data_IF_510485843070
#
_entry.id   IF_510485843070
#
_cell.length_a   1.000
_cell.length_b   1.000
_cell.length_c   1.000
_cell.angle_alpha   90.00
_cell.angle_beta   90.00
_cell.angle_gamma   90.00
#
_symmetry.space_group_name_H-M   'P 1'
#
loop_
_entity.id
_entity.type
_entity.pdbx_description
1 polymer ?
#
# COMPACT_ATOMS: atom_id res chain seq x y z
N UNK A 1 7.78 26.13 -27.56
CA UNK A 1 7.99 25.58 -25.78
C UNK A 1 9.38 25.52 -25.34
N UNK A 2 9.83 26.49 -24.41
CA UNK A 2 10.89 26.84 -23.39
C UNK A 2 11.32 25.64 -22.79
N UNK A 3 12.55 25.00 -22.94
CA UNK A 3 12.57 24.23 -22.03
C UNK A 3 12.55 23.86 -20.14
N UNK A 4 11.24 23.66 -19.93
CA UNK A 4 10.56 23.38 -18.82
C UNK A 4 11.19 22.34 -18.53
N UNK A 5 12.30 21.98 -17.41
CA UNK A 5 13.29 21.08 -16.78
C UNK A 5 11.66 19.97 -16.33
N UNK A 6 11.46 18.72 -16.90
CA UNK A 6 10.56 17.69 -16.78
C UNK A 6 10.76 17.52 -15.30
N UNK A 7 11.83 17.48 -14.67
CA UNK A 7 12.00 17.32 -13.08
C UNK A 7 12.84 18.31 -11.86
N UNK A 8 12.39 17.91 -11.00
CA UNK A 8 13.64 19.17 -10.36
C UNK A 8 14.58 18.38 -10.29
N UNK A 9 15.88 19.16 -9.06
CA UNK A 9 17.09 18.53 -9.83
C UNK A 9 17.42 17.46 -8.54
N UNK A 10 16.76 17.46 -7.58
CA UNK A 10 16.18 16.55 -6.66
C UNK A 10 15.74 15.14 -6.79
N UNK A 11 15.19 15.10 -8.32
CA UNK A 11 15.13 13.87 -8.89
C UNK A 11 16.02 13.45 -9.10
N UNK A 12 16.40 11.64 -9.08
CA UNK A 12 17.34 11.06 -9.08
C UNK A 12 17.33 10.69 -10.52
N UNK A 13 18.64 10.48 -11.50
CA UNK A 13 18.87 10.22 -12.83
C UNK A 13 18.01 8.99 -13.18
N UNK A 14 18.15 7.98 -12.17
CA UNK A 14 17.56 6.66 -12.09
C UNK A 14 16.25 6.73 -12.54
N UNK A 15 15.07 7.79 -11.53
CA UNK A 15 13.41 8.06 -11.47
C UNK A 15 13.36 8.59 -12.60
N UNK A 16 14.25 9.81 -14.01
CA UNK A 16 14.18 10.37 -15.00
C UNK A 16 13.68 9.32 -15.97
N UNK A 17 14.88 8.20 -16.27
CA UNK A 17 15.45 7.63 -17.12
C UNK A 17 14.09 6.35 -16.51
N UNK A 18 13.41 6.06 -15.76
CA UNK A 18 12.57 5.24 -15.70
C UNK A 18 10.90 5.79 -15.79
N UNK A 19 10.87 6.70 -15.34
CA UNK A 19 9.48 7.59 -16.05
C UNK A 19 9.02 7.50 -17.71
N UNK A 20 11.21 8.00 -18.10
CA UNK A 20 10.45 7.96 -19.97
C UNK A 20 10.28 6.62 -19.99
N UNK A 21 10.83 5.43 -19.35
CA UNK A 21 10.59 4.57 -20.11
C UNK A 21 9.17 3.93 -19.96
N UNK A 22 8.39 4.07 -18.67
CA UNK A 22 7.06 3.96 -18.54
C UNK A 22 6.12 4.24 -19.34
N UNK A 23 6.36 5.75 -19.94
CA UNK A 23 6.07 6.66 -20.54
C UNK A 23 5.73 5.71 -22.33
N UNK A 24 6.61 5.10 -22.62
CA UNK A 24 6.78 4.23 -23.82
C UNK A 24 6.44 2.72 -23.64
N UNK A 25 5.98 2.20 -23.00
CA UNK A 25 5.30 0.83 -22.39
C UNK A 25 4.13 0.88 -23.19
N UNK A 26 3.46 -0.65 -23.40
CA UNK A 26 2.39 -0.88 -23.45
C UNK A 26 1.08 -0.45 -22.67
N UNK A 27 -0.25 0.57 -23.38
CA UNK A 27 -1.08 0.77 -22.18
C UNK A 27 -1.22 -0.86 -21.66
N UNK A 28 -1.56 -0.95 -20.27
CA UNK A 28 -2.21 -1.96 -19.15
C UNK A 28 -3.61 -2.41 -20.31
N UNK A 29 -3.73 -3.53 -19.98
CA UNK A 29 -4.92 -4.55 -20.55
C UNK A 29 -6.21 -4.05 -19.87
N UNK A 30 -7.74 -3.71 -21.16
CA UNK A 30 -8.37 -3.09 -20.18
C UNK A 30 -9.33 -4.10 -19.64
N UNK A 31 -9.26 -5.28 -20.30
CA UNK A 31 -9.41 -7.10 -19.90
C UNK A 31 -9.27 -7.36 -18.70
N UNK A 32 -9.82 -7.97 -17.05
CA UNK A 32 -9.52 -8.68 -16.26
C UNK A 32 -8.51 -9.90 -16.64
N UNK A 33 -9.03 -10.76 -17.63
CA UNK A 33 -8.48 -11.62 -18.15
C UNK A 33 -7.38 -11.46 -18.84
N UNK A 34 -6.70 -10.62 -19.11
CA UNK A 34 -5.77 -10.43 -19.54
C UNK A 34 -4.83 -9.60 -18.76
N UNK A 35 -5.43 -8.57 -17.99
CA UNK A 35 -5.15 -7.67 -16.62
C UNK A 35 -3.72 -8.52 -15.89
N UNK A 36 -4.82 -9.65 -14.92
CA UNK A 36 -4.12 -10.46 -14.35
C UNK A 36 -2.76 -11.26 -14.77
N UNK A 37 -2.68 -12.07 -15.93
CA UNK A 37 -1.32 -12.40 -16.19
C UNK A 37 -0.25 -11.48 -16.81
N UNK A 38 -0.70 -10.01 -17.07
CA UNK A 38 0.15 -9.21 -17.49
C UNK A 38 0.75 -8.63 -16.11
N UNK A 39 -0.41 -8.19 -14.76
CA UNK A 39 0.41 -7.30 -14.02
C UNK A 39 1.29 -8.70 -13.15
N UNK A 40 0.70 -10.08 -13.16
CA UNK A 40 1.38 -11.53 -12.52
C UNK A 40 2.93 -11.30 -12.86
N UNK A 41 2.97 -11.44 -14.50
CA UNK A 41 4.39 -11.03 -15.24
C UNK A 41 5.36 -9.86 -14.76
N UNK A 42 4.66 -8.91 -14.59
CA UNK A 42 4.98 -7.56 -14.91
C UNK A 42 5.95 -7.51 -12.87
N UNK A 43 4.93 -7.88 -12.01
CA UNK A 43 5.01 -8.02 -10.76
C UNK A 43 6.58 -8.91 -10.32
N UNK A 44 6.34 -10.11 -11.36
CA UNK A 44 7.38 -11.03 -11.01
C UNK A 44 9.18 -10.16 -11.73
N UNK A 45 9.05 -9.38 -12.54
CA UNK A 45 10.04 -9.21 -13.12
C UNK A 45 10.62 -8.29 -11.51
N UNK A 46 9.85 -7.71 -11.25
CA UNK A 46 9.88 -6.42 -10.18
C UNK A 46 10.66 -7.50 -8.75
N UNK A 47 9.57 -8.60 -8.43
CA UNK A 47 10.33 -9.09 -7.49
C UNK A 47 11.91 -9.76 -7.72
N UNK A 48 11.59 -10.64 -8.81
CA UNK A 48 12.98 -11.15 -9.04
C UNK A 48 14.10 -10.00 -8.98
N UNK A 49 14.30 -8.62 -9.07
CA UNK A 49 15.24 -7.60 -8.49
C UNK A 49 15.06 -7.75 -7.42
N UNK A 50 14.19 -7.68 -6.30
CA UNK A 50 13.93 -7.23 -4.87
C UNK A 50 14.97 -8.45 -4.51
N UNK A 51 14.41 -9.43 -4.97
CA UNK A 51 14.97 -11.05 -4.38
C UNK A 51 16.44 -10.84 -4.68
N UNK A 52 17.02 -10.46 -5.21
CA UNK A 52 18.31 -10.28 -5.54
C UNK A 52 18.98 -9.44 -4.60
N UNK A 53 18.61 -8.05 -4.38
CA UNK A 53 18.82 -6.88 -3.64
C UNK A 53 18.94 -7.30 -2.69
N UNK A 54 18.04 -8.56 -1.96
CA UNK A 54 17.52 -7.92 -0.23
C UNK A 54 17.59 -9.70 0.14
N UNK A 55 18.51 -10.07 1.09
CA UNK A 55 18.81 -11.22 1.59
C UNK A 55 17.38 -11.16 2.76
N UNK A 56 16.59 -12.21 2.12
CA UNK A 56 15.09 -12.90 3.08
C UNK A 56 14.84 -13.68 2.55
N UNK A 57 14.48 -14.70 3.85
CA UNK A 57 13.64 -16.24 3.49
C UNK A 57 12.56 -16.14 3.24
N UNK A 58 11.98 -16.44 2.30
CA UNK A 58 10.34 -16.57 2.52
C UNK A 58 9.65 -18.12 2.09
N UNK A 59 8.87 -18.09 3.09
CA UNK A 59 7.66 -19.42 2.87
C UNK A 59 6.25 -19.21 2.44
N UNK A 60 5.91 -20.03 2.00
CA UNK A 60 4.24 -19.74 1.90
C UNK A 60 3.95 -20.85 3.13
N UNK A 61 2.65 -20.17 3.85
CA UNK A 61 1.76 -20.59 4.93
C UNK A 61 0.42 -20.47 4.78
N UNK A 62 -0.44 -21.49 5.72
CA UNK A 62 -1.82 -20.76 6.14
C UNK A 62 -2.07 -20.49 7.18
N UNK A 63 -2.51 -19.23 7.48
CA UNK A 63 -2.81 -19.06 8.63
C UNK A 63 -4.18 -18.36 9.19
N UNK A 64 -4.98 -19.25 9.16
CA UNK A 64 -6.70 -18.85 9.67
C UNK A 64 -7.73 -19.15 8.39
N UNK A 65 -6.48 -20.10 7.73
CA UNK A 65 -7.25 -20.25 6.50
C UNK A 65 -7.12 -19.69 5.00
N UNK A 66 -5.91 -18.71 5.16
CA UNK A 66 -5.47 -17.69 4.42
C UNK A 66 -3.84 -17.16 3.63
N UNK A 67 -4.02 -17.71 2.49
CA UNK A 67 -2.44 -17.69 2.15
C UNK A 67 -1.79 -16.38 2.51
N UNK A 68 -0.39 -16.91 3.10
CA UNK A 68 0.45 -16.02 3.41
C UNK A 68 1.83 -15.95 2.81
N UNK A 69 2.51 -15.20 2.41
CA UNK A 69 4.23 -15.45 2.79
C UNK A 69 4.96 -14.71 3.84
N UNK A 70 5.27 -16.07 4.69
CA UNK A 70 6.40 -15.47 5.85
C UNK A 70 7.51 -14.95 4.83
N UNK A 71 8.09 -13.61 5.34
CA UNK A 71 9.15 -12.81 4.86
C UNK A 71 9.67 -12.76 6.28
N UNK A 72 11.15 -13.78 6.25
CA UNK A 72 11.79 -13.50 7.16
C UNK A 72 13.32 -12.52 6.95
N UNK A 73 13.82 -11.61 7.41
CA UNK A 73 15.26 -10.88 7.18
C UNK A 73 16.47 -12.10 7.89
N UNK A 74 17.56 -12.07 6.86
CA UNK A 74 18.58 -13.12 7.65
C UNK A 74 18.85 -12.41 8.83
N UNK A 75 18.93 -11.32 9.54
CA UNK A 75 19.47 -10.72 10.39
C UNK A 75 18.46 -10.24 11.69
N UNK A 76 17.35 -11.15 11.94
CA UNK A 76 16.21 -10.84 12.60
C UNK A 76 16.12 -11.16 14.11
N UNK A 77 16.21 -10.26 14.72
CA UNK A 77 16.48 -10.09 16.28
C UNK A 77 15.60 -10.97 16.84
N UNK A 78 15.46 -11.83 18.06
CA UNK A 78 14.22 -12.61 18.75
C UNK A 78 13.25 -11.39 19.10
N UNK A 79 12.16 -11.35 19.08
CA UNK A 79 11.38 -10.84 19.82
C UNK A 79 10.90 -9.20 18.70
N UNK A 80 11.47 -9.58 17.50
CA UNK A 80 11.59 -8.36 16.67
C UNK A 80 9.45 -8.03 16.12
N UNK A 81 9.35 -6.33 16.13
CA UNK A 81 7.95 -6.65 15.54
C UNK A 81 7.34 -7.19 14.22
N UNK A 82 6.29 -7.75 14.21
CA UNK A 82 6.09 -7.88 13.12
C UNK A 82 4.82 -7.22 12.32
N UNK A 83 4.90 -7.19 10.87
CA UNK A 83 4.17 -6.42 10.25
C UNK A 83 3.66 -7.00 9.60
N UNK A 84 1.78 -6.80 8.81
CA UNK A 84 1.30 -7.59 8.17
C UNK A 84 1.26 -6.46 6.86
N UNK A 85 1.77 -7.02 5.49
CA UNK A 85 1.76 -6.25 4.46
C UNK A 85 0.46 -6.66 3.52
N UNK A 86 0.07 -5.41 2.83
CA UNK A 86 -1.43 -5.76 2.01
C UNK A 86 -1.10 -5.24 0.63
N UNK A 87 -1.08 -5.95 -0.64
CA UNK A 87 -0.50 -5.41 -1.24
C UNK A 87 -1.72 -4.92 -2.72
N UNK A 88 -1.18 -3.92 -3.10
CA UNK A 88 -1.41 -2.87 -4.19
C UNK A 88 -2.39 -3.97 -5.43
N UNK A 89 -3.16 -3.30 -6.21
CA UNK A 89 -3.56 -3.60 -7.22
C UNK A 89 -5.12 -3.90 -7.66
N UNK A 90 -5.81 -2.29 -7.08
CA UNK A 90 -7.07 -2.27 -7.54
C UNK A 90 -8.26 -3.24 -6.94
N UNK A 91 -7.61 -3.79 -5.54
CA UNK A 91 -8.46 -5.19 -5.27
C UNK A 91 -8.67 -6.11 -6.54
N UNK A 92 -8.17 -6.52 -7.29
CA UNK A 92 -8.53 -7.29 -8.53
C UNK A 92 -7.18 -8.06 -8.91
N UNK A 93 -5.81 -7.43 -8.56
CA UNK A 93 -4.61 -8.45 -9.44
C UNK A 93 -3.56 -8.25 -8.19
N UNK A 94 -2.70 -8.79 -7.84
CA UNK A 94 -1.11 -8.37 -7.09
C UNK A 94 -0.94 -9.62 -6.15
N UNK A 95 -1.81 -10.90 -6.24
CA UNK A 95 -1.58 -12.26 -5.34
C UNK A 95 -0.21 -12.62 -5.99
N UNK A 96 0.40 -13.39 -5.02
CA UNK A 96 1.43 -14.21 -5.12
C UNK A 96 2.81 -12.85 -5.19
N UNK A 97 3.44 -12.77 -6.75
CA UNK A 97 4.27 -12.11 -6.94
C UNK A 97 4.21 -10.60 -6.54
N UNK A 98 3.05 -10.11 -6.48
CA UNK A 98 2.52 -8.71 -5.99
C UNK A 98 2.70 -8.52 -4.67
N UNK A 99 2.45 -9.83 -4.30
CA UNK A 99 2.17 -9.18 -2.66
C UNK A 99 3.60 -9.20 -1.94
N UNK A 100 4.53 -9.53 -2.40
CA UNK A 100 5.89 -9.68 -2.01
C UNK A 100 6.89 -8.22 -2.21
N UNK A 101 6.38 -7.23 -3.27
CA UNK A 101 7.12 -6.67 -3.73
C UNK A 101 7.46 -5.20 -3.23
N UNK A 102 6.81 -5.46 -2.13
CA UNK A 102 6.86 -4.12 -0.21
C UNK A 102 7.64 -5.02 0.52
N UNK A 103 7.19 -6.51 0.40
CA UNK A 103 7.30 -7.30 1.79
C UNK A 103 8.85 -7.06 2.21
N UNK A 104 9.52 -7.64 1.05
CA UNK A 104 10.51 -8.09 0.59
C UNK A 104 11.64 -7.12 0.73
N UNK A 105 11.93 -5.54 0.50
CA UNK A 105 12.90 -4.80 0.65
C UNK A 105 12.41 -4.40 2.31
N UNK A 106 11.00 -4.18 2.96
CA UNK A 106 10.73 -3.66 3.84
C UNK A 106 11.06 -4.86 5.53
N UNK A 107 10.95 -6.00 4.54
CA UNK A 107 11.84 -7.03 5.82
C UNK A 107 13.07 -6.60 5.98
N UNK A 108 13.88 -6.79 4.98
CA UNK A 108 15.48 -6.36 5.12
C UNK A 108 15.75 -5.22 5.45
N UNK A 109 15.45 -4.16 5.36
CA UNK A 109 15.79 -2.75 5.61
C UNK A 109 15.21 -2.55 7.01
N UNK A 110 14.01 -3.10 7.48
CA UNK A 110 13.64 -2.58 9.01
C UNK A 110 14.39 -3.65 9.77
N UNK A 111 14.52 -5.54 9.17
CA UNK A 111 15.10 -5.99 10.50
C UNK A 111 13.80 -6.76 10.95
N UNK A 112 13.00 -6.44 10.42
CA UNK A 112 11.50 -7.15 10.83
C UNK A 112 10.83 -8.53 10.41
N UNK A 113 10.34 -9.16 10.73
CA UNK A 113 9.31 -10.34 10.13
C UNK A 113 8.19 -9.62 9.56
N UNK A 114 7.63 -9.71 8.08
CA UNK A 114 6.42 -9.29 7.34
C UNK A 114 5.55 -10.55 6.65
N UNK A 115 4.63 -10.70 7.02
CA UNK A 115 3.70 -11.42 7.06
C UNK A 115 2.37 -10.98 5.72
N UNK A 116 2.97 -10.84 4.60
CA UNK A 116 2.18 -10.41 3.37
C UNK A 116 1.23 -11.35 2.82
N UNK A 117 -0.13 -10.66 2.68
CA UNK A 117 -1.46 -11.71 2.86
C UNK A 117 -1.68 -11.55 1.65
N UNK A 118 -2.03 -12.42 1.47
CA UNK A 118 -2.59 -12.79 -0.34
C UNK A 118 -3.86 -13.28 -0.16
N UNK A 119 -4.63 -11.67 0.12
CA UNK A 119 -6.31 -12.00 0.41
C UNK A 119 -7.22 -12.11 -0.96
N UNK A 120 -8.68 -12.04 -0.54
CA UNK A 120 -9.18 -12.81 -1.88
C UNK A 120 -9.71 -11.37 -2.74
N UNK A 121 -10.01 -11.61 -4.21
CA UNK A 121 -9.95 -10.65 -5.04
C UNK A 121 -10.98 -10.27 -5.62
N UNK A 122 -11.53 -9.32 -6.12
CA UNK A 122 -12.98 -8.63 -6.64
C UNK A 122 -12.76 -9.66 -8.28
N UNK A 123 -13.17 -9.62 -8.91
CA UNK A 123 -14.94 -9.35 -9.01
C UNK A 123 -15.23 -10.58 -8.25
N UNK A 124 -14.33 -11.98 -8.43
CA UNK A 124 -14.53 -13.12 -7.82
C UNK A 124 -15.18 -12.89 -6.34
N UNK A 125 -14.77 -12.18 -5.44
CA UNK A 125 -15.11 -11.65 -3.60
C UNK A 125 -14.93 -10.57 -3.47
N UNK A 126 -16.24 -9.93 -3.15
CA UNK A 126 -16.39 -8.85 -3.00
C UNK A 126 -16.43 -7.96 -1.78
N UNK A 127 -16.22 -6.97 -1.30
CA UNK A 127 -16.44 -6.70 -0.07
C UNK A 127 -17.68 -7.26 0.67
N UNK A 128 -16.66 -7.74 2.42
CA UNK A 128 -15.72 -7.08 2.71
C UNK A 128 -14.83 -8.85 2.98
N UNK A 129 -14.84 -9.47 1.99
CA UNK A 129 -14.21 -10.69 1.90
C UNK A 129 -12.19 -10.37 2.32
N UNK A 130 -12.13 -9.45 1.20
CA UNK A 130 -10.21 -9.17 1.29
C UNK A 130 -9.74 -8.58 2.71
N UNK A 131 -11.37 -8.21 3.44
CA UNK A 131 -10.67 -7.74 4.71
C UNK A 131 -11.51 -8.54 5.86
N UNK A 132 -12.35 -9.69 5.94
CA UNK A 132 -12.41 -10.44 6.09
C UNK A 132 -10.91 -11.44 6.45
N UNK A 133 -10.06 -11.95 5.77
CA UNK A 133 -8.93 -12.87 5.50
C UNK A 133 -7.83 -11.98 6.15
N UNK A 134 -7.71 -10.69 6.22
CA UNK A 134 -7.05 -9.56 6.81
C UNK A 134 -7.22 -10.07 8.26
N UNK A 135 -8.15 -9.21 8.90
CA UNK A 135 -8.83 -9.59 10.07
C UNK A 135 -8.82 -10.77 10.51
N UNK A 136 -9.10 -12.01 10.03
CA UNK A 136 -8.90 -13.54 10.35
C UNK A 136 -6.92 -13.84 10.62
N UNK A 137 -6.23 -13.30 10.17
CA UNK A 137 -4.89 -13.37 10.12
C UNK A 137 -4.60 -12.44 11.54
N UNK A 138 -5.18 -11.14 11.60
CA UNK A 138 -4.77 -10.17 12.08
C UNK A 138 -5.23 -10.92 13.44
N UNK A 139 -5.88 -11.68 13.86
CA UNK A 139 -6.71 -12.25 14.99
C UNK A 139 -5.68 -13.52 15.50
N UNK A 140 -5.57 -14.41 14.42
CA UNK A 140 -4.76 -15.09 14.59
C UNK A 140 -3.36 -14.89 15.03
N UNK A 141 -2.37 -13.71 14.95
CA UNK A 141 -1.37 -13.16 15.03
C UNK A 141 -1.16 -12.96 16.41
N UNK A 142 -2.40 -12.22 16.93
CA UNK A 142 -2.11 -11.71 18.54
C UNK A 142 -2.88 -12.23 19.32
N UNK A 143 -3.03 -13.59 18.85
CA UNK A 143 -2.59 -14.33 20.28
C UNK A 143 -1.32 -15.12 20.42
N UNK A 144 -0.06 -14.47 19.75
CA UNK A 144 1.45 -14.86 20.41
C UNK A 144 2.18 -13.57 20.20
N UNK A 145 1.25 -12.21 19.83
CA UNK A 145 2.29 -11.07 19.31
C UNK A 145 1.74 -10.28 20.25
N UNK A 146 1.77 -9.27 20.51
CA UNK A 146 1.57 -8.02 21.62
C UNK A 146 0.92 -7.06 20.25
N UNK A 147 -0.60 -7.18 20.05
CA UNK A 147 -0.78 -5.81 19.26
C UNK A 147 -0.09 -4.53 18.91
N UNK A 148 0.31 -3.96 20.20
CA UNK A 148 1.10 -3.22 20.41
C UNK A 148 2.78 -3.07 19.22
N UNK A 149 2.90 -4.18 19.29
CA UNK A 149 4.39 -4.58 18.49
C UNK A 149 4.22 -5.45 16.93
N UNK A 150 3.00 -4.83 16.61
CA UNK A 150 2.05 -5.45 15.19
C UNK A 150 2.16 -4.25 14.54
N UNK A 151 2.81 -3.87 13.37
CA UNK A 151 2.77 -2.90 12.35
C UNK A 151 1.63 -3.52 11.19
N UNK A 152 0.48 -2.83 10.66
CA UNK A 152 0.00 -3.22 9.35
C UNK A 152 0.11 -1.99 8.14
N UNK A 153 0.35 -2.19 7.20
CA UNK A 153 0.89 -1.34 6.09
C UNK A 153 0.08 -2.48 4.32
N UNK A 154 0.08 -0.76 3.76
CA UNK A 154 -0.19 -1.49 2.23
C UNK A 154 0.16 -0.49 1.09
N UNK A 155 0.07 -0.39 -0.09
CA UNK A 155 0.19 0.37 -1.09
C UNK A 155 -1.27 0.09 -1.84
N UNK A 156 -1.63 1.33 -2.24
CA UNK A 156 -2.75 1.66 -3.36
C UNK A 156 -4.45 0.84 -2.40
N UNK A 157 -4.70 -0.12 -3.09
CA UNK A 157 -5.65 -0.71 -2.52
C UNK A 157 -5.54 -1.35 -1.18
N UNK A 158 -4.06 -2.01 -0.87
CA UNK A 158 -3.76 -2.39 0.38
C UNK A 158 -3.83 -1.02 1.31
N UNK A 159 -3.68 0.23 1.02
CA UNK A 159 -3.52 1.63 2.08
C UNK A 159 -5.36 1.51 2.47
N UNK A 160 -5.80 1.20 1.58
CA UNK A 160 -7.52 1.43 1.89
C UNK A 160 -7.98 0.26 2.94
N UNK A 161 -7.21 -1.36 2.59
CA UNK A 161 -7.59 -2.27 3.16
C UNK A 161 -6.93 -2.59 4.67
N UNK A 162 -6.12 -1.95 4.95
CA UNK A 162 -5.23 -1.33 6.03
C UNK A 162 -6.48 -0.09 6.85
N UNK A 163 -7.05 0.70 6.18
CA UNK A 163 -8.11 1.14 7.18
C UNK A 163 -9.12 0.80 7.90
N UNK A 164 -9.60 -0.57 6.34
CA UNK A 164 -10.44 -1.73 6.92
C UNK A 164 -10.55 -2.44 7.86
N UNK A 165 -9.01 -2.91 7.70
CA UNK A 165 -8.94 -3.93 8.74
C UNK A 165 -8.85 -3.13 10.54
N UNK A 166 -8.52 -2.16 10.21
CA UNK A 166 -8.22 -0.90 11.75
C UNK A 166 -9.82 -1.26 12.07
N UNK A 167 -11.06 -0.67 11.07
CA UNK A 167 -11.72 -0.41 11.26
C UNK A 167 -12.97 -1.04 11.83
N UNK A 168 -12.51 -2.36 11.55
CA UNK A 168 -13.37 -3.83 11.35
C UNK A 168 -12.78 -4.35 12.73
N UNK A 169 -11.53 -4.20 13.14
CA UNK A 169 -10.41 -4.76 14.54
C UNK A 169 -11.18 -4.04 15.57
N UNK A 170 -11.21 -2.38 15.80
CA UNK A 170 -12.20 -1.82 16.36
C UNK A 170 -13.19 -2.24 16.79
N UNK A 171 -14.56 -2.58 15.59
CA UNK A 171 -15.52 -2.82 15.56
C UNK A 171 -15.89 -4.19 16.39
N UNK A 172 -14.90 -5.25 16.21
CA UNK A 172 -14.79 -6.58 16.60
C UNK A 172 -14.27 -6.75 18.38
N UNK A 173 -14.11 -5.51 18.82
CA UNK A 173 -13.07 -5.05 19.94
C UNK A 173 -11.75 -5.97 20.28
N UNK A 174 -11.17 -5.77 19.04
CA UNK A 174 -9.84 -6.09 19.20
C UNK A 174 -9.03 -5.58 19.50
N UNK A 175 -8.12 -5.17 19.82
CA UNK A 175 -7.08 -4.11 20.37
C UNK A 175 -6.29 -3.66 18.78
N UNK A 176 -6.12 -2.73 18.18
CA UNK A 176 -5.32 -2.20 16.89
C UNK A 176 -4.33 -2.20 17.24
N UNK A 177 -3.38 -2.09 15.79
CA UNK A 177 -2.13 -2.60 15.79
C UNK A 177 -1.10 -1.03 16.44
N UNK A 178 0.03 -1.34 16.59
CA UNK A 178 0.84 -0.38 17.17
C UNK A 178 1.14 0.87 16.32
N UNK A 179 1.09 1.15 14.91
CA UNK A 179 1.31 1.41 13.59
C UNK A 179 0.26 1.03 12.34
N UNK A 180 0.64 2.22 11.48
CA UNK A 180 -0.13 1.68 10.33
C UNK A 180 1.03 2.48 9.54
N UNK A 181 0.58 2.10 8.02
CA UNK A 181 1.31 2.80 6.70
C UNK A 181 -0.02 2.35 5.52
N UNK A 182 -0.08 3.84 4.83
CA UNK A 182 -0.91 4.29 3.92
C UNK A 182 -0.11 4.58 2.97
N UNK A 183 0.75 4.12 2.13
CA UNK A 183 0.81 4.04 1.05
C UNK A 183 0.59 4.18 -0.35
N UNK A 184 0.66 5.60 -1.06
CA UNK A 184 -0.22 5.80 -2.38
C UNK A 184 -1.59 5.30 -2.41
N UNK A 185 -2.42 5.79 -1.48
CA UNK A 185 -4.01 4.94 -1.07
C UNK A 185 -4.69 5.35 -0.13
N UNK A 186 -5.99 6.23 -0.15
CA UNK A 186 -6.39 6.32 1.14
C UNK A 186 -8.30 6.00 1.27
N UNK A 187 -8.96 5.55 2.28
CA UNK A 187 -10.59 5.58 2.01
C UNK A 187 -10.70 6.79 1.50
N UNK A 188 -10.30 7.73 0.61
CA UNK A 188 -11.15 8.92 0.09
C UNK A 188 -11.02 9.17 -1.15
N UNK A 189 -12.50 9.45 -1.93
CA UNK A 189 -12.48 8.83 -3.64
C UNK A 189 -11.28 9.51 -4.20
N UNK A 190 -11.05 9.03 -4.65
CA UNK A 190 -9.81 9.12 -6.01
C UNK A 190 -10.65 10.60 -6.34
N UNK A 191 -10.13 11.74 -6.37
CA UNK A 191 -10.66 13.22 -6.73
C UNK A 191 -9.61 14.10 -7.03
N UNK A 192 -9.76 15.44 -6.83
CA UNK A 192 -8.59 16.36 -7.16
C UNK A 192 -7.87 16.80 -7.70
N UNK A 193 -6.67 17.75 -7.33
CA UNK A 193 -5.52 18.64 -8.68
C UNK A 193 -4.92 16.90 -8.68
N UNK A 194 -4.76 16.33 -8.14
CA UNK A 194 -3.70 15.03 -8.31
C UNK A 194 -4.22 14.01 -9.24
N UNK A 195 -5.86 13.71 -9.29
CA UNK A 195 -5.93 13.03 -10.48
C UNK A 195 -6.67 13.69 -11.22
N UNK A 196 -6.53 14.65 -11.64
CA UNK A 196 -6.62 15.74 -12.72
C UNK A 196 -5.42 16.19 -13.52
N UNK A 197 -4.21 16.21 -12.58
CA UNK A 197 -2.79 16.47 -13.14
C UNK A 197 -2.47 15.20 -13.54
N UNK A 198 -2.22 14.27 -13.73
CA UNK A 198 -1.89 12.79 -13.99
C UNK A 198 -1.80 12.69 -15.26
N UNK A 199 -3.24 13.34 -16.28
CA UNK A 199 -3.08 13.25 -17.70
C UNK A 199 -1.51 14.58 -17.96
N UNK A 200 -1.47 15.65 -17.15
CA UNK A 200 -0.54 16.41 -17.84
C UNK A 200 1.43 15.68 -18.08
N UNK A 201 1.54 14.59 -17.13
CA UNK A 201 2.55 13.54 -17.11
C UNK A 201 2.76 12.73 -17.72
N UNK A 202 1.11 11.99 -18.01
CA UNK A 202 1.12 10.36 -18.67
C UNK A 202 0.21 11.17 -19.81
N UNK A 203 0.48 10.97 -20.98
CA UNK A 203 -0.03 11.39 -22.38
C UNK A 203 -0.99 10.11 -22.57
N UNK A 204 -0.70 9.14 -22.04
CA UNK A 204 -2.36 7.87 -22.27
C UNK A 204 -2.88 7.89 -21.17
N UNK A 205 -3.08 8.97 -20.05
CA UNK A 205 -4.43 8.90 -19.06
C UNK A 205 -5.05 10.12 -19.93
N UNK A 206 -6.35 10.19 -19.88
CA UNK A 206 -7.21 11.07 -20.37
C UNK A 206 -7.80 11.65 -19.26
N UNK A 207 -7.92 12.75 -19.06
CA UNK A 207 -8.13 13.89 -18.21
C UNK A 207 -9.64 13.25 -17.54
N UNK A 208 -9.74 12.89 -16.45
CA UNK A 208 -11.02 12.33 -15.45
C UNK A 208 -11.07 10.87 -15.92
N UNK A 209 -9.74 10.21 -16.36
CA UNK A 209 -9.81 8.66 -16.75
C UNK A 209 -9.20 7.93 -15.11
N UNK A 210 -9.15 8.66 -14.06
CA UNK A 210 -8.91 8.06 -12.61
C UNK A 210 -10.61 7.06 -12.43
N UNK A 211 -10.54 5.81 -11.70
CA UNK A 211 -11.39 5.22 -11.75
C UNK A 211 -12.26 5.68 -10.23
N UNK A 212 -13.12 5.99 -10.27
CA UNK A 212 -13.90 6.33 -9.03
C UNK A 212 -13.88 5.22 -8.20
N UNK A 213 -14.02 5.40 -6.48
CA UNK A 213 -13.60 4.16 -5.89
C UNK A 213 -15.40 3.45 -6.08
N UNK A 214 -16.35 4.02 -5.65
CA UNK A 214 -17.46 3.20 -6.19
C UNK A 214 -17.53 2.31 -7.43
N UNK A 215 -16.84 2.50 -8.70
CA UNK A 215 -17.11 1.78 -9.28
C UNK A 215 -15.83 0.66 -9.55
N UNK A 216 -14.81 0.76 -8.24
CA UNK A 216 -14.27 -0.78 -8.45
C UNK A 216 -15.07 -1.73 -8.03
N UNK A 217 -15.15 -2.97 -8.73
CA UNK A 217 -15.35 -4.45 -8.40
C UNK A 217 -15.85 -4.60 -7.23
N UNK A 218 -14.38 -4.39 -6.07
CA UNK A 218 -15.11 -4.85 -4.89
C UNK A 218 -15.70 -3.97 -3.73
N UNK A 219 -15.79 -2.82 -4.24
CA UNK A 219 -17.55 -2.37 -3.78
C UNK A 219 -18.48 -2.55 -3.95
N UNK A 220 -18.81 -3.26 -5.42
CA UNK A 220 -20.02 -3.79 -5.60
C UNK A 220 -21.35 -4.43 -4.16
N UNK A 221 -22.12 -3.82 -4.04
CA UNK A 221 -22.83 -3.45 -3.33
C UNK A 221 -22.55 -3.56 -1.96
N UNK A 222 -21.55 -2.59 -1.33
CA UNK A 222 -21.08 -1.90 -0.22
C UNK A 222 -21.48 -0.31 -0.35
N UNK A 223 -21.90 -0.29 0.99
CA UNK A 223 -22.96 0.77 1.36
C UNK A 223 -21.45 1.96 1.80
N UNK A 224 -21.12 2.50 0.89
CA UNK A 224 -20.05 4.07 0.98
C UNK A 224 -19.95 4.65 2.03
N UNK A 225 -20.91 5.29 2.53
CA UNK A 225 -20.96 5.79 4.22
C UNK A 225 -20.72 4.90 5.30
N UNK A 226 -20.70 3.23 5.15
CA UNK A 226 -20.49 3.00 6.43
C UNK A 226 -19.13 3.18 7.03
N UNK A 227 -19.17 3.67 7.86
CA UNK A 227 -17.37 4.07 8.94
C UNK A 227 -16.58 2.26 8.42
N UNK A 228 -17.03 1.49 8.23
CA UNK A 228 -16.18 0.22 7.77
C UNK A 228 -15.66 0.01 6.81
N UNK A 229 -16.20 0.76 5.80
CA UNK A 229 -15.95 0.68 4.50
C UNK A 229 -14.98 1.82 4.30
N UNK A 230 -15.40 2.79 4.41
CA UNK A 230 -14.77 4.06 3.78
C UNK A 230 -14.64 5.30 5.43
N UNK A 231 -13.58 4.68 6.38
CA UNK A 231 -13.27 5.15 7.58
C UNK A 231 -12.97 6.59 7.47
N UNK A 232 -12.55 7.18 6.45
CA UNK A 232 -12.00 8.82 6.56
C UNK A 232 -13.20 9.63 6.42
N UNK A 233 -14.71 9.02 6.28
CA UNK A 233 -15.41 10.23 6.92
C UNK A 233 -15.58 10.63 7.82
N UNK A 234 -15.35 9.56 8.98
CA UNK A 234 -15.94 9.23 10.39
C UNK A 234 -14.99 9.58 11.67
N UNK A 235 -15.00 10.90 12.01
CA UNK A 235 -14.04 11.49 12.73
C UNK A 235 -13.82 10.88 14.06
N UNK A 236 -14.59 10.13 14.72
CA UNK A 236 -15.15 9.67 15.88
C UNK A 236 -14.79 8.37 15.88
N UNK A 237 -14.45 7.42 14.56
CA UNK A 237 -13.57 5.99 13.84
C UNK A 237 -12.50 6.94 14.54
N UNK A 238 -12.07 7.61 13.55
CA UNK A 238 -10.50 7.60 13.56
C UNK A 238 -9.71 8.05 14.47
N UNK A 239 -10.51 8.89 15.61
CA UNK A 239 -9.53 9.20 16.90
C UNK A 239 -9.06 7.95 17.45
N UNK A 240 -9.63 6.88 17.18
CA UNK A 240 -9.00 5.33 17.74
C UNK A 240 -7.73 4.80 17.04
N UNK A 241 -7.73 5.38 15.73
CA UNK A 241 -6.41 4.91 14.87
C UNK A 241 -5.19 5.23 15.33
N UNK A 242 -4.17 4.30 15.26
CA UNK A 242 -3.13 4.16 16.00
C UNK A 242 -2.19 5.51 14.80
N UNK A 243 -0.86 5.63 15.72
CA UNK A 243 0.04 6.07 14.77
C UNK A 243 0.57 6.09 13.05
N UNK A 244 0.37 6.85 12.54
CA UNK A 244 0.23 6.53 10.66
C UNK A 244 1.11 7.01 10.18
N UNK A 245 1.91 6.36 8.97
CA UNK A 245 2.69 7.35 8.01
C UNK A 245 1.78 6.86 6.72
N UNK A 246 1.87 8.06 5.89
CA UNK A 246 1.11 8.06 4.85
C UNK A 246 2.45 8.79 4.19
N UNK A 247 2.64 8.33 2.47
CA UNK A 247 3.19 8.43 1.66
C UNK A 247 2.97 8.30 0.06
N UNK A 248 3.14 9.40 -0.74
CA UNK A 248 2.20 9.29 -2.04
C UNK A 248 3.91 10.12 -2.85
N UNK A 249 3.17 10.56 -4.07
CA UNK A 249 4.41 11.16 -5.08
C UNK A 249 3.47 12.40 -5.71
N UNK A 250 4.34 13.40 -6.30
CA UNK A 250 3.17 14.74 -6.98
C UNK A 250 2.67 13.76 -8.19
N UNK A 251 3.06 13.15 -8.84
CA UNK A 251 2.47 12.54 -10.21
C UNK A 251 2.04 11.31 -9.99
N UNK A 252 1.24 11.01 -8.20
CA UNK A 252 0.44 9.55 -8.51
C UNK A 252 -1.11 10.69 -8.24
N UNK A 253 -1.81 9.88 -9.01
CA UNK A 253 -3.22 10.63 -9.08
C UNK A 253 -3.64 10.65 -7.22
N UNK A 254 -3.41 9.40 -6.62
CA UNK A 254 -3.73 9.31 -4.98
C UNK A 254 -3.43 10.24 -4.11
N UNK A 255 -2.60 11.66 -4.87
CA UNK A 255 -1.92 12.26 -3.83
C UNK A 255 -2.60 13.17 -2.97
N UNK A 256 -3.90 13.10 -3.75
CA UNK A 256 -4.64 14.24 -2.92
C UNK A 256 -5.59 13.81 -2.06
N UNK A 257 -5.87 12.43 -2.41
CA UNK A 257 -6.61 11.53 -1.36
C UNK A 257 -5.74 11.06 0.07
N UNK A 258 -4.53 10.71 -0.17
CA UNK A 258 -4.31 10.71 0.77
C UNK A 258 -3.78 11.95 1.50
N UNK A 259 -3.63 13.39 1.54
CA UNK A 259 -3.32 14.45 1.82
C UNK A 259 -4.82 14.68 2.75
N UNK A 260 -5.70 14.39 1.90
CA UNK A 260 -6.94 14.87 2.77
C UNK A 260 -6.81 13.54 3.63
N UNK A 261 -6.90 12.64 3.77
CA UNK A 261 -6.62 11.15 5.13
C UNK A 261 -5.78 11.76 6.21
N UNK A 262 -4.22 12.05 5.71
CA UNK A 262 -3.81 12.95 6.68
C UNK A 262 -4.54 13.67 7.47
N UNK A 263 -4.63 14.79 6.81
CA UNK A 263 -5.77 16.22 7.36
C UNK A 263 -6.48 15.59 8.07
N UNK A 264 -7.49 14.60 7.94
CA UNK A 264 -8.51 13.98 9.04
C UNK A 264 -8.32 13.44 9.79
N UNK A 265 -6.76 12.62 9.79
CA UNK A 265 -5.70 12.06 11.05
C UNK A 265 -5.24 13.11 12.15
N UNK A 266 -5.08 13.91 11.34
CA UNK A 266 -4.38 14.74 12.58
C UNK A 266 -5.62 15.53 13.42
N UNK A 267 -6.97 16.05 12.50
CA UNK A 267 -8.28 17.05 13.28
C UNK A 267 -8.55 15.92 14.00
N UNK A 268 -8.50 14.24 13.81
CA UNK A 268 -9.21 13.37 14.84
C UNK A 268 -8.26 13.19 15.81
N UNK A 269 -6.95 13.64 16.24
CA UNK A 269 -6.13 13.48 17.28
C UNK A 269 -4.71 12.71 17.22
N UNK A 270 -4.90 12.20 15.58
CA UNK A 270 -4.30 10.98 15.59
C UNK A 270 -2.70 11.17 15.54
N UNK A 271 -1.42 10.74 16.01
CA UNK A 271 -0.01 10.89 15.01
C UNK A 271 -0.06 10.42 14.03
N UNK A 272 0.04 11.32 13.06
CA UNK A 272 0.67 10.88 11.46
C UNK A 272 1.14 11.80 10.90
N UNK A 273 2.41 11.13 10.16
CA UNK A 273 3.27 11.88 8.96
C UNK A 273 3.08 11.52 7.94
N UNK A 274 3.51 12.71 6.96
CA UNK A 274 2.75 12.94 5.60
C UNK A 274 3.87 12.75 4.54
N UNK A 275 4.33 11.56 4.10
CA UNK A 275 5.98 11.90 3.13
C UNK A 275 5.27 11.98 1.41
N UNK A 276 6.16 13.43 0.84
CA UNK A 276 5.82 13.47 -0.40
C UNK A 276 6.50 13.29 -1.11
N UNK A 277 7.26 12.64 -2.04
CA UNK A 277 7.83 12.74 -3.21
C UNK A 277 7.37 13.64 -4.23
N UNK A 278 8.63 14.37 -4.56
CA UNK A 278 8.44 15.43 -5.43
C UNK A 278 9.24 14.11 -7.03
N UNK A 279 8.56 14.70 -8.25
CA UNK A 279 8.30 14.22 -9.48
C UNK A 279 8.16 12.45 -9.23
N UNK A 280 7.68 11.75 -8.80
CA UNK A 280 8.03 10.49 -8.73
C UNK A 280 6.43 10.20 -8.77
N UNK A 281 6.06 8.79 -9.21
CA UNK A 281 4.81 8.64 -9.12
C UNK A 281 3.93 7.49 -8.38
N UNK A 282 2.61 6.78 -8.79
CA UNK A 282 2.16 5.44 -8.09
C UNK A 282 2.61 4.64 -7.61
N UNK A 283 3.14 4.16 -6.61
CA UNK A 283 3.79 3.22 -6.12
C UNK A 283 4.92 3.19 -6.35
N UNK A 284 5.49 4.24 -6.84
CA UNK A 284 7.44 4.35 -7.22
C UNK A 284 8.23 3.43 -6.85
N UNK A 285 8.09 2.79 -5.09
CA UNK A 285 8.91 2.55 -4.30
C UNK A 285 9.09 0.67 -4.56
N UNK A 286 8.14 0.32 -5.43
CA UNK A 286 8.52 -1.04 -5.99
C UNK A 286 9.04 -1.25 -6.82
N UNK A 287 10.04 -0.19 -7.47
CA UNK A 287 11.03 -0.67 -8.04
C UNK A 287 12.15 -0.51 -7.21
N UNK A 288 12.92 -1.35 -6.89
CA UNK A 288 14.32 -1.56 -6.20
C UNK A 288 15.29 -0.71 -6.74
N UNK A 289 15.17 -0.56 -7.75
CA UNK A 289 16.47 0.21 -8.40
C UNK A 289 16.06 1.63 -8.14
N UNK A 290 15.66 2.47 -7.91
CA UNK A 290 14.81 3.59 -7.41
C UNK A 290 15.98 4.23 -6.36
N UNK A 291 16.80 5.21 -5.93
CA UNK A 291 17.31 6.06 -4.88
C UNK A 291 15.75 5.86 -3.87
N UNK A 292 15.10 6.77 -4.55
CA UNK A 292 13.91 6.91 -3.57
C UNK A 292 13.34 5.99 -3.05
N UNK A 293 13.42 5.19 -4.06
CA UNK A 293 12.80 3.76 -3.49
C UNK A 293 13.21 3.09 -2.30
N UNK A 294 14.48 3.08 -1.67
CA UNK A 294 15.39 2.88 -1.05
C UNK A 294 15.51 4.00 0.13
N UNK A 295 14.88 5.02 -0.21
CA UNK A 295 14.74 6.28 0.98
C UNK A 295 13.49 5.86 1.72
N UNK A 296 12.23 5.71 0.66
CA UNK A 296 10.66 5.00 1.48
C UNK A 296 11.15 3.89 1.93
N UNK A 297 12.21 3.00 1.93
CA UNK A 297 12.11 1.72 2.78
C UNK A 297 12.86 2.34 4.29
N UNK A 298 13.82 3.62 4.05
CA UNK A 298 14.16 3.47 5.46
C UNK A 298 13.52 4.57 6.46
N UNK A 299 12.53 5.43 5.55
CA UNK A 299 11.58 5.78 6.02
C UNK A 299 10.58 5.01 6.94
N UNK A 300 9.81 4.21 6.08
CA UNK A 300 8.84 2.99 6.79
C UNK A 300 9.75 2.09 7.47
N UNK A 301 10.88 2.36 7.63
CA UNK A 301 11.75 1.08 8.51
C UNK A 301 11.67 1.81 9.71
N UNK A 302 12.47 3.64 9.91
CA UNK A 302 12.33 3.89 11.03
C UNK A 302 11.23 4.15 11.64
N UNK A 303 10.01 4.67 11.15
CA UNK A 303 8.72 4.86 11.92
C UNK A 303 8.18 3.54 12.10
N UNK A 304 8.20 2.33 11.81
CA UNK A 304 8.00 1.09 12.11
C UNK A 304 8.67 0.91 13.65
N UNK A 305 10.12 1.06 13.55
CA UNK A 305 10.67 1.00 14.94
C UNK A 305 10.41 1.99 16.00
N UNK A 306 10.51 2.85 15.57
CA UNK A 306 9.85 3.78 16.52
C UNK A 306 8.69 3.72 17.29
N UNK A 307 7.57 3.22 16.67
CA UNK A 307 6.38 3.24 17.66
C UNK A 307 5.77 1.10 17.87
N UNK A 308 6.50 0.48 16.99
CA UNK A 308 6.30 -0.95 17.40
C UNK A 308 7.51 -1.18 18.85
N UNK A 309 8.49 -0.54 19.16
CA UNK A 309 9.75 -1.31 20.00
C UNK A 309 10.93 -1.41 18.83
#
# INVERSE_FOLDING_TARGET
MSDIEQFGPWVSKEAQARFAAFLTESATPADLSEARPYFAAYNQRLLDKATARYAVDIAEREIAGVKVYDVVPSDRASGSPVLLCLHGGAFMWGEGPGALLEAVPIAAVAGMRVLAIDYRLAPDHVYPAAVDDIVAVYRAVIETVDPASIGIYGCSAGAVLTTQAVAHCLDQGLSPPGAIGLFHGAPVPFAGDAALAQALFDPRVRPGATPKIEELPYFSGADLSDPLVLAAGHPALLAHFPPSLLISATRDFAASAVSVMHRRLLAAGVEASFVLFDGLWHAHHMDVDLPEAVETYKIVAGFFRKYLG
#
